data_IF_039901311372
#
_entry.id   IF_039901311372
#
_cell.length_a   1.000
_cell.length_b   1.000
_cell.length_c   1.000
_cell.angle_alpha   90.00
_cell.angle_beta   90.00
_cell.angle_gamma   90.00
#
_symmetry.space_group_name_H-M   'P 1'
#
loop_
_entity.id
_entity.type
_entity.pdbx_description
1 polymer ?
#
# COMPACT_ATOMS: atom_id res chain seq x y z
N UNK A 1 9.24 35.38 -24.45
CA UNK A 1 9.89 34.80 -23.23
C UNK A 1 8.43 34.71 -22.33
N UNK A 2 8.23 32.92 -22.76
CA UNK A 2 7.30 32.87 -21.83
C UNK A 2 7.75 32.01 -20.31
N UNK A 3 7.37 32.86 -19.11
CA UNK A 3 7.62 32.82 -17.82
C UNK A 3 7.34 31.47 -17.08
N UNK A 4 8.16 30.47 -17.30
CA UNK A 4 8.02 28.46 -16.91
C UNK A 4 7.15 28.92 -15.23
N UNK A 5 6.15 29.49 -14.91
CA UNK A 5 5.88 28.95 -13.51
C UNK A 5 6.29 27.79 -12.47
N UNK A 6 6.78 27.87 -11.66
CA UNK A 6 7.07 26.81 -10.76
C UNK A 6 5.97 25.63 -10.56
N UNK A 7 6.49 24.62 -11.01
CA UNK A 7 5.27 23.73 -11.15
C UNK A 7 4.92 23.28 -9.41
N UNK A 8 3.78 23.39 -9.18
CA UNK A 8 3.51 22.38 -7.87
C UNK A 8 3.88 21.61 -7.86
N UNK A 9 5.15 21.16 -6.95
CA UNK A 9 5.52 20.18 -7.00
C UNK A 9 4.98 19.47 -5.85
N UNK A 10 4.08 18.22 -6.36
CA UNK A 10 3.14 17.49 -6.12
C UNK A 10 4.09 16.37 -5.11
N UNK A 11 3.23 16.53 -3.87
CA UNK A 11 3.91 15.81 -2.42
C UNK A 11 3.91 14.28 -3.30
N UNK A 12 5.23 13.69 -2.99
CA UNK A 12 5.28 12.02 -3.00
C UNK A 12 5.21 11.19 -2.09
N UNK A 13 4.85 11.91 -0.69
CA UNK A 13 4.55 11.54 0.43
C UNK A 13 3.40 10.19 0.12
N UNK A 14 2.18 10.62 -0.63
CA UNK A 14 1.15 9.14 -0.56
C UNK A 14 2.53 7.99 -1.13
N UNK A 15 3.32 8.21 -2.14
CA UNK A 15 3.83 6.80 -2.87
C UNK A 15 4.93 6.20 -1.50
N UNK A 16 5.87 7.08 -0.97
CA UNK A 16 6.56 6.70 0.33
C UNK A 16 5.94 6.07 1.02
N UNK A 17 4.73 6.72 1.45
CA UNK A 17 3.88 5.62 2.42
C UNK A 17 3.66 4.42 1.87
N UNK A 18 3.31 4.37 0.67
CA UNK A 18 2.95 3.06 0.07
C UNK A 18 3.98 2.37 -0.04
N UNK A 19 4.99 2.28 -0.13
CA UNK A 19 6.33 1.90 -0.40
C UNK A 19 6.80 1.41 0.98
N UNK A 20 6.95 2.18 2.38
CA UNK A 20 7.49 1.90 3.66
C UNK A 20 6.27 0.73 4.35
N UNK A 21 5.09 0.93 3.98
CA UNK A 21 3.63 0.34 4.66
C UNK A 21 4.08 -1.27 3.75
N UNK A 22 3.87 -1.25 2.50
CA UNK A 22 3.77 -2.50 1.72
C UNK A 22 5.19 -3.08 2.29
N UNK A 23 6.37 -2.36 1.96
CA UNK A 23 7.69 -3.36 1.92
C UNK A 23 7.83 -4.95 3.00
N UNK A 24 7.65 -4.08 4.09
CA UNK A 24 7.98 -5.10 5.41
C UNK A 24 6.50 -6.05 5.02
N UNK A 25 5.37 -5.53 4.86
CA UNK A 25 4.41 -6.68 4.38
C UNK A 25 4.99 -8.08 3.48
N UNK A 26 5.15 -7.43 2.50
CA UNK A 26 5.46 -8.06 1.30
C UNK A 26 6.72 -9.13 1.77
N UNK A 27 7.47 -8.71 1.96
CA UNK A 27 8.70 -9.59 2.93
C UNK A 27 8.32 -10.49 3.54
N UNK A 28 7.39 -9.93 4.00
CA UNK A 28 6.73 -11.35 5.48
C UNK A 28 5.48 -11.90 5.37
N UNK A 29 4.92 -11.86 3.96
CA UNK A 29 4.39 -12.49 3.55
C UNK A 29 5.10 -13.94 2.51
N UNK A 30 6.15 -13.22 1.62
CA UNK A 30 7.06 -14.40 1.30
C UNK A 30 8.15 -15.18 1.61
N UNK A 31 8.44 -14.43 3.31
CA UNK A 31 8.94 -15.62 4.18
C UNK A 31 8.52 -16.83 4.76
N UNK A 32 7.28 -15.80 5.09
CA UNK A 32 6.51 -16.55 6.23
C UNK A 32 5.08 -16.46 6.05
N UNK A 33 4.63 -17.17 4.91
CA UNK A 33 3.09 -17.47 4.32
C UNK A 33 2.54 -18.20 5.09
N UNK A 34 2.59 -19.30 5.32
CA UNK A 34 2.08 -19.87 6.48
C UNK A 34 1.34 -19.42 7.83
N UNK A 35 2.10 -18.52 8.15
CA UNK A 35 1.48 -17.64 9.29
C UNK A 35 1.12 -16.37 9.15
N UNK A 36 0.60 -16.22 7.77
CA UNK A 36 -0.06 -15.18 7.20
C UNK A 36 -1.66 -15.73 7.12
N UNK A 37 -1.14 -17.12 6.67
CA UNK A 37 -2.71 -18.01 7.10
C UNK A 37 -3.51 -18.55 7.99
N UNK A 38 -2.46 -18.19 9.18
CA UNK A 38 -2.61 -19.17 10.51
C UNK A 38 -3.28 -20.39 10.96
N UNK A 39 -2.30 -21.09 9.32
CA UNK A 39 -2.74 -22.47 9.29
C UNK A 39 -1.54 -23.53 10.63
N UNK A 40 -2.37 -24.49 11.20
CA UNK A 40 -1.46 -24.89 12.25
C UNK A 40 -0.57 -25.77 11.11
N UNK A 41 -0.70 -26.06 10.03
CA UNK A 41 -0.54 -27.13 9.22
C UNK A 41 -0.28 -26.91 7.62
N UNK A 42 1.03 -27.11 6.73
CA UNK A 42 1.46 -26.76 6.04
C UNK A 42 0.76 -27.27 4.83
N UNK A 43 -0.09 -26.21 3.96
CA UNK A 43 -0.91 -26.20 2.51
C UNK A 43 -0.35 -25.48 1.19
N UNK A 44 0.91 -26.25 0.66
CA UNK A 44 1.62 -26.11 -0.09
C UNK A 44 0.90 -24.84 -1.07
N UNK A 45 -0.27 -25.15 -1.88
CA UNK A 45 -1.01 -24.54 -2.55
C UNK A 45 -1.17 -23.31 -2.50
N UNK A 46 -1.89 -23.07 -0.77
CA UNK A 46 -1.83 -21.99 -0.23
C UNK A 46 -1.15 -20.61 -0.06
N UNK A 47 0.16 -21.40 0.19
CA UNK A 47 1.09 -20.19 0.39
C UNK A 47 1.80 -20.09 -0.79
N UNK A 48 1.70 -20.83 -1.35
CA UNK A 48 2.05 -20.55 -3.35
C UNK A 48 1.38 -19.16 -3.47
N UNK A 49 0.33 -19.35 -2.94
CA UNK A 49 -0.86 -18.00 -3.41
C UNK A 49 -0.13 -17.21 -2.39
N UNK A 50 -0.08 -16.89 -1.47
CA UNK A 50 0.55 -15.71 -0.33
C UNK A 50 1.63 -15.33 -1.16
N UNK A 51 2.59 -16.24 -1.40
CA UNK A 51 4.06 -16.10 -2.13
C UNK A 51 3.85 -14.82 -3.12
N UNK A 52 3.01 -15.52 -4.42
CA UNK A 52 2.71 -14.75 -5.74
C UNK A 52 1.75 -13.34 -4.93
N UNK A 53 0.81 -13.63 -3.77
CA UNK A 53 0.83 -11.93 -3.70
C UNK A 53 1.85 -11.30 -2.81
N UNK A 54 2.46 -11.66 -2.69
CA UNK A 54 4.08 -11.00 -2.03
C UNK A 54 4.82 -10.55 -2.85
N UNK A 55 4.80 -11.29 -4.27
CA UNK A 55 5.96 -10.34 -5.26
C UNK A 55 4.66 -9.65 -6.41
N UNK A 56 3.74 -9.90 -6.06
CA UNK A 56 2.30 -8.45 -6.44
C UNK A 56 2.76 -6.81 -5.86
N UNK A 57 2.89 -7.79 -4.45
CA UNK A 57 3.20 -6.10 -3.38
C UNK A 57 4.51 -5.56 -3.78
N UNK A 58 5.70 -5.90 -4.17
CA UNK A 58 7.00 -5.87 -4.67
C UNK A 58 7.12 -4.94 -5.43
N UNK A 59 6.13 -5.76 -6.44
CA UNK A 59 5.54 -4.68 -8.07
C UNK A 59 5.64 -3.32 -7.59
N UNK A 60 4.04 -3.75 -6.84
CA UNK A 60 3.54 -2.19 -6.81
C UNK A 60 4.34 -1.22 -6.22
N UNK A 61 5.71 -1.57 -5.12
CA UNK A 61 6.36 -0.52 -4.86
C UNK A 61 7.39 0.15 -5.45
N UNK A 62 7.97 -1.30 -6.46
CA UNK A 62 8.95 -0.54 -8.10
C UNK A 62 8.09 0.35 -8.72
N UNK A 63 6.61 0.13 -8.81
CA UNK A 63 5.66 1.28 -9.25
C UNK A 63 5.75 2.67 -8.26
N UNK A 64 5.34 2.68 -7.27
CA UNK A 64 5.69 3.76 -6.52
C UNK A 64 6.87 4.36 -6.24
N UNK A 65 8.04 3.18 -6.58
CA UNK A 65 9.53 3.84 -6.46
C UNK A 65 9.56 4.35 -7.89
N UNK A 66 9.09 4.27 -8.96
CA UNK A 66 9.11 4.60 -10.23
C UNK A 66 8.50 6.76 -10.25
N UNK A 67 7.70 6.47 -9.82
CA UNK A 67 6.69 7.41 -9.28
C UNK A 67 7.50 8.12 -9.20
N UNK A 68 8.30 8.22 -7.88
CA UNK A 68 8.75 8.98 -6.98
C UNK A 68 10.35 9.59 -7.78
N UNK A 69 10.84 9.16 -8.54
CA UNK A 69 11.82 9.11 -8.98
C UNK A 69 11.49 10.24 -10.38
N UNK A 70 10.36 10.38 -10.72
CA UNK A 70 10.32 11.33 -11.64
C UNK A 70 9.53 12.36 -11.12
N UNK A 71 9.32 13.44 -12.47
CA UNK A 71 8.43 14.63 -12.30
C UNK A 71 6.71 14.45 -11.87
N UNK A 72 6.05 14.75 -11.16
CA UNK A 72 4.67 14.41 -11.01
C UNK A 72 3.71 14.85 -12.29
N UNK A 73 2.90 14.25 -13.17
CA UNK A 73 2.15 14.52 -14.27
C UNK A 73 0.92 13.44 -14.02
N UNK A 74 -0.39 13.33 -14.87
CA UNK A 74 -1.89 12.57 -14.80
C UNK A 74 -1.65 11.28 -14.40
N UNK A 75 -0.42 10.35 -15.24
CA UNK A 75 -0.12 9.19 -14.96
C UNK A 75 0.54 8.63 -13.40
N UNK A 76 1.15 9.77 -12.63
CA UNK A 76 1.11 9.75 -10.92
C UNK A 76 0.04 9.74 -10.53
N UNK A 77 -1.19 10.49 -10.88
CA UNK A 77 -2.53 10.57 -10.17
C UNK A 77 -3.04 9.22 -10.73
N UNK A 78 -2.91 8.99 -12.02
CA UNK A 78 -3.80 7.85 -12.50
C UNK A 78 -3.09 6.58 -11.63
N UNK A 79 -1.81 6.24 -11.43
CA UNK A 79 -1.12 5.20 -10.62
C UNK A 79 -1.60 5.82 -8.86
N UNK A 80 -1.96 6.63 -8.45
CA UNK A 80 -2.17 6.53 -6.94
C UNK A 80 -3.30 6.38 -6.46
N UNK A 81 -4.45 6.52 -7.50
CA UNK A 81 -5.72 6.07 -7.45
C UNK A 81 -5.90 4.46 -7.22
N UNK A 82 -4.87 3.96 -8.48
CA UNK A 82 -4.65 2.33 -8.72
C UNK A 82 -4.08 1.77 -6.86
N UNK A 83 -2.83 2.35 -6.92
CA UNK A 83 -2.48 1.88 -5.22
C UNK A 83 -3.20 2.40 -4.37
N UNK A 84 -4.29 3.21 -3.97
CA UNK A 84 -5.13 3.65 -3.31
C UNK A 84 -6.10 2.82 -3.03
N UNK A 85 -6.84 2.34 -4.23
CA UNK A 85 -8.17 1.43 -4.19
C UNK A 85 -7.49 0.01 -3.43
N UNK A 86 -6.24 -0.33 -3.99
CA UNK A 86 -5.69 -1.68 -2.58
C UNK A 86 -5.62 -1.85 -1.74
N UNK A 87 -5.32 -0.49 -0.75
CA UNK A 87 -5.26 -0.53 0.56
C UNK A 87 -6.61 -0.78 1.15
N UNK A 88 -7.73 -0.18 0.49
CA UNK A 88 -9.12 -0.60 1.20
C UNK A 88 -9.17 -2.54 1.17
N UNK A 89 -8.81 -3.12 0.91
CA UNK A 89 -8.49 -4.72 1.14
C UNK A 89 -7.82 -4.91 2.44
N UNK A 90 -6.89 -4.67 2.98
CA UNK A 90 -6.23 -4.72 4.14
C UNK A 90 -6.61 -3.68 5.09
N UNK A 91 -7.27 -2.89 5.25
CA UNK A 91 -8.17 -2.02 5.83
C UNK A 91 -9.43 -3.02 6.53
N UNK A 92 -10.32 -2.97 5.62
CA UNK A 92 -11.23 -3.58 5.43
C UNK A 92 -11.02 -5.12 6.07
N UNK A 93 -9.92 -5.60 6.05
CA UNK A 93 -9.34 -7.12 6.69
C UNK A 93 -8.75 -6.68 7.98
N UNK A 94 -8.20 -5.35 8.59
CA UNK A 94 -7.76 -4.90 9.85
C UNK A 94 -8.91 -4.68 10.88
N UNK A 95 -10.05 -4.24 10.08
CA UNK A 95 -10.82 -3.17 10.88
C UNK A 95 -12.08 -4.54 11.29
N UNK A 96 -12.34 -5.72 10.21
CA UNK A 96 -12.68 -6.97 10.86
C UNK A 96 -12.20 -7.99 11.90
N UNK A 97 -10.27 -7.75 11.95
CA UNK A 97 -9.98 -8.62 13.08
C UNK A 97 -10.54 -7.51 13.92
N UNK A 98 -10.29 -6.15 14.45
CA UNK A 98 -10.95 -4.98 15.47
C UNK A 98 -12.02 -5.69 16.41
N UNK A 99 -13.18 -5.60 15.46
CA UNK A 99 -14.56 -6.10 15.86
C UNK A 99 -14.97 -7.29 15.76
N UNK A 100 -13.97 -8.44 15.42
CA UNK A 100 -13.65 -9.78 16.20
C UNK A 100 -13.01 -10.09 17.37
N UNK A 101 -13.10 -8.63 17.98
CA UNK A 101 -12.24 -8.72 19.08
C UNK A 101 -10.86 -9.38 19.56
N UNK A 102 -10.12 -9.45 18.28
CA UNK A 102 -8.94 -10.25 17.97
C UNK A 102 -7.79 -9.06 18.15
N UNK A 103 -7.81 -8.49 18.88
CA UNK A 103 -7.00 -7.72 19.48
C UNK A 103 -5.73 -7.95 20.43
N UNK A 104 -5.60 -9.06 20.14
CA UNK A 104 -4.32 -9.60 20.90
C UNK A 104 -2.70 -9.20 20.15
N UNK A 105 -2.00 -8.94 20.80
CA UNK A 105 -1.38 -8.68 19.81
C UNK A 105 -0.03 -9.84 18.50
N UNK A 106 -0.94 -10.02 17.69
CA UNK A 106 -0.60 -10.83 16.45
C UNK A 106 0.71 -10.56 16.15
N UNK A 107 1.50 -11.63 16.26
CA UNK A 107 3.10 -11.89 15.50
C UNK A 107 3.16 -11.28 14.43
N UNK A 108 2.66 -10.21 14.68
CA UNK A 108 3.76 -9.18 12.74
C UNK A 108 3.85 -7.90 13.41
N UNK A 109 4.71 -7.08 12.49
CA UNK A 109 4.69 -5.77 13.10
C UNK A 109 3.81 -4.65 13.38
N UNK A 110 2.71 -4.58 14.68
CA UNK A 110 2.37 -3.64 14.74
C UNK A 110 0.65 -4.74 15.33
N UNK A 111 -0.17 -4.74 15.94
CA UNK A 111 -1.58 -4.60 16.13
C UNK A 111 -2.59 -4.47 15.09
N UNK A 112 -3.65 -4.70 15.13
CA UNK A 112 -4.56 -4.71 14.26
C UNK A 112 -4.98 -3.12 13.96
N UNK A 113 -4.75 -2.64 14.93
CA UNK A 113 -5.31 -0.84 15.12
C UNK A 113 -3.63 -0.38 14.59
N UNK A 114 -3.14 -1.27 14.61
CA UNK A 114 -1.40 -0.04 13.37
C UNK A 114 -1.57 0.09 11.80
N UNK A 115 -1.95 -1.36 11.67
CA UNK A 115 -2.44 -1.63 10.30
C UNK A 115 -3.61 -1.07 9.81
N UNK A 116 -5.09 -1.28 10.09
CA UNK A 116 -5.75 -0.14 9.90
C UNK A 116 -5.19 1.04 10.33
N UNK A 117 -4.48 1.92 10.90
CA UNK A 117 -4.20 2.96 10.96
C UNK A 117 -3.46 3.32 9.72
N UNK A 118 -2.44 2.49 9.16
CA UNK A 118 -1.77 2.81 8.36
C UNK A 118 -2.05 2.67 7.06
N UNK A 119 -3.34 1.81 6.53
CA UNK A 119 -3.65 1.11 5.80
C UNK A 119 -4.57 2.71 5.34
N UNK A 120 -5.23 3.06 6.50
CA UNK A 120 -6.43 4.40 6.34
C UNK A 120 -5.56 5.68 5.88
N UNK A 121 -4.70 5.76 6.19
CA UNK A 121 -3.62 7.32 6.25
C UNK A 121 -3.11 6.69 4.32
N UNK A 122 -2.64 5.68 4.01
CA UNK A 122 -2.60 5.26 2.86
C UNK A 122 -3.58 5.60 1.82
N UNK A 123 -4.61 5.10 1.99
CA UNK A 123 -5.64 5.02 1.21
C UNK A 123 -6.09 6.48 0.90
N UNK A 124 -6.27 7.38 2.44
CA UNK A 124 -6.92 8.77 2.04
C UNK A 124 -5.82 9.71 1.29
N UNK A 125 -4.21 9.62 1.30
CA UNK A 125 -3.61 10.15 1.19
C UNK A 125 -3.20 10.02 -0.58
N UNK A 126 -3.41 8.74 -1.13
CA UNK A 126 -3.35 8.66 -2.38
C UNK A 126 -4.59 8.37 -3.27
N UNK A 127 -5.66 8.54 -2.80
CA UNK A 127 -6.97 9.28 -2.93
C UNK A 127 -6.77 10.91 -3.17
N UNK A 128 -5.73 11.30 -2.31
CA UNK A 128 -6.50 12.95 -2.39
C UNK A 128 -5.68 12.64 -3.57
N UNK A 129 -4.44 12.39 -3.54
CA UNK A 129 -3.73 12.67 -4.70
C UNK A 129 -4.12 12.72 -5.99
N UNK A 130 -4.65 11.49 -6.33
CA UNK A 130 -6.09 10.66 -7.24
C UNK A 130 -6.98 12.25 -8.13
N UNK A 131 -7.29 12.56 -6.29
CA UNK A 131 -8.96 13.73 -6.68
C UNK A 131 -8.09 14.87 -7.15
N UNK A 132 -7.23 15.47 -7.21
CA UNK A 132 -6.68 16.85 -7.18
C UNK A 132 -7.02 16.78 -8.44
N UNK A 133 -6.92 18.18 -9.11
CA UNK A 133 -7.66 18.65 -10.45
C UNK A 133 -5.86 18.64 -11.23
N UNK A 134 -6.06 17.81 -12.37
CA UNK A 134 -5.42 18.35 -12.99
C UNK A 134 -5.21 19.43 -14.27
N UNK A 135 -4.07 20.00 -13.61
CA UNK A 135 -4.08 21.17 -14.14
C UNK A 135 -3.13 20.72 -15.86
N UNK A 136 -3.73 21.17 -17.26
CA UNK A 136 -3.37 20.98 -18.17
C UNK A 136 -2.77 21.65 -18.29
N UNK A 137 -1.08 21.53 -19.16
CA UNK A 137 -0.03 21.99 -19.40
C UNK A 137 -0.11 23.08 -21.18
#
# INVERSE_FOLDING_TARGET
MARSQPLSSRSMLPFYLHLFLETPAALNFFFNPGQQLGLSESVPQAEAVVRQYAVLLLSSNLVALAMICRPSDGTTQRVSGALGIYHVAPLVRAVGKIWAGQVSLSSGLGGPWVHAFGHAIALFLLLSLYLKPIIPR
#
